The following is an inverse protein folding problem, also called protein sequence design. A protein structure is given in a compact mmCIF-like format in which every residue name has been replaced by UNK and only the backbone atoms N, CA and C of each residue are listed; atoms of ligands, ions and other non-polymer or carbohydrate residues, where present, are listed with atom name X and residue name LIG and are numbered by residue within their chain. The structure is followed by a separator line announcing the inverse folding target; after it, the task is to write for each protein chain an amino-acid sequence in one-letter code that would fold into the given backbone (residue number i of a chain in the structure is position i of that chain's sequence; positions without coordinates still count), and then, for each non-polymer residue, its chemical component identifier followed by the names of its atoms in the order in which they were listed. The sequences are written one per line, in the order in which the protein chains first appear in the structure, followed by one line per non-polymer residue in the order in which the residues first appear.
data_IF_296418381643
#
_entry.id   IF_296418381643
#
_cell.length_a   1.000
_cell.length_b   1.000
_cell.length_c   1.000
_cell.angle_alpha   90.00
_cell.angle_beta   90.00
_cell.angle_gamma   90.00
#
_symmetry.space_group_name_H-M   'P 1'
#
loop_
_entity.id
_entity.type
_entity.pdbx_description
1 polymer ?
#
# COMPACT_ATOMS: atom_id res chain seq x y z
N UNK A 1 -46.13 -2.81 -9.76
CA UNK A 1 -45.23 -2.78 -8.61
C UNK A 1 -44.12 -3.38 -8.72
N UNK A 2 -43.76 -3.31 -10.21
CA UNK A 2 -42.42 -3.88 -10.37
C UNK A 2 -41.84 -2.94 -11.03
N UNK A 3 -41.70 -1.93 -11.72
CA UNK A 3 -41.12 -0.49 -12.38
C UNK A 3 -40.56 0.11 -11.18
N UNK A 4 -40.65 0.10 -10.01
CA UNK A 4 -40.03 0.83 -8.73
C UNK A 4 -38.53 0.21 -8.53
N UNK A 5 -39.41 -1.63 -8.59
CA UNK A 5 -37.88 -2.77 -8.20
C UNK A 5 -36.62 -2.58 -8.95
N UNK A 6 -37.16 -2.10 -10.51
CA UNK A 6 -35.77 -1.99 -11.79
C UNK A 6 -35.21 -0.96 -11.67
N UNK A 7 -36.01 0.23 -10.90
CA UNK A 7 -34.60 1.27 -11.08
C UNK A 7 -33.92 1.42 -9.74
N UNK A 8 -34.39 0.72 -8.43
CA UNK A 8 -33.30 0.23 -7.71
C UNK A 8 -32.05 -0.22 -7.92
N UNK A 9 -32.32 -1.42 -8.47
CA UNK A 9 -31.45 -2.32 -9.14
C UNK A 9 -30.20 -1.62 -10.13
N UNK A 10 -31.28 -1.13 -11.17
CA UNK A 10 -30.21 -0.17 -12.22
C UNK A 10 -28.92 1.00 -11.28
N UNK A 11 -29.35 1.22 -10.12
CA UNK A 11 -29.07 2.19 -9.27
C UNK A 11 -27.61 1.91 -8.71
N UNK A 12 -27.62 0.42 -8.08
CA UNK A 12 -26.82 -0.48 -7.85
C UNK A 12 -25.35 -0.35 -8.78
N UNK A 13 -25.77 -0.89 -9.82
CA UNK A 13 -24.64 -0.49 -11.03
C UNK A 13 -23.27 0.17 -10.75
N UNK A 14 -23.31 1.53 -10.62
CA UNK A 14 -22.39 2.17 -10.30
C UNK A 14 -21.41 2.31 -9.65
N UNK A 15 -21.54 1.78 -8.69
CA UNK A 15 -20.46 1.95 -7.58
C UNK A 15 -19.17 0.94 -7.51
N UNK A 16 -18.84 0.67 -9.02
CA UNK A 16 -17.55 -0.07 -9.51
C UNK A 16 -16.43 1.13 -9.31
N UNK A 17 -16.39 1.64 -8.10
CA UNK A 17 -15.36 2.76 -8.15
C UNK A 17 -13.75 1.99 -8.52
N UNK A 18 -13.35 2.13 -9.88
CA UNK A 18 -11.72 2.06 -9.97
C UNK A 18 -10.79 2.34 -9.31
N UNK A 19 -10.53 1.77 -8.35
CA UNK A 19 -9.49 1.63 -7.31
C UNK A 19 -8.26 2.22 -8.13
N UNK A 20 -7.77 3.21 -8.41
CA UNK A 20 -6.68 3.36 -9.45
C UNK A 20 -5.46 3.37 -8.27
N UNK A 21 -4.79 2.27 -8.41
CA UNK A 21 -3.81 2.12 -7.00
C UNK A 21 -2.71 3.12 -7.62
N UNK A 22 -2.13 3.89 -6.62
CA UNK A 22 -1.23 4.65 -7.04
C UNK A 22 0.13 4.47 -6.85
N UNK A 23 0.85 4.01 -8.01
CA UNK A 23 2.14 3.47 -7.71
C UNK A 23 3.63 4.59 -6.89
N UNK A 24 3.47 4.67 -5.68
CA UNK A 24 4.36 5.49 -5.01
C UNK A 24 5.61 5.29 -5.34
N UNK A 25 6.31 3.60 -5.90
CA UNK A 25 7.46 3.26 -5.98
C UNK A 25 7.89 4.39 -6.95
N UNK A 26 7.19 4.88 -7.79
CA UNK A 26 7.26 5.66 -8.77
C UNK A 26 7.49 7.03 -9.02
N UNK A 27 7.46 7.40 -7.63
CA UNK A 27 6.79 9.01 -7.29
C UNK A 27 8.39 9.13 -6.99
N UNK A 28 8.93 10.62 -6.86
CA UNK A 28 9.89 11.53 -6.18
C UNK A 28 9.45 11.10 -4.70
N UNK A 29 10.62 11.73 -3.72
CA UNK A 29 10.92 12.16 -2.68
C UNK A 29 9.85 13.36 -2.10
N UNK A 30 9.64 14.34 -2.89
CA UNK A 30 9.50 15.52 -2.85
C UNK A 30 7.54 15.35 -2.93
N UNK A 31 7.42 14.56 -4.54
CA UNK A 31 5.92 13.89 -4.49
C UNK A 31 5.55 12.96 -3.00
N UNK A 32 6.12 12.10 -2.77
CA UNK A 32 5.66 11.32 -1.63
C UNK A 32 5.57 12.63 -0.15
N UNK A 33 6.94 13.39 -0.45
CA UNK A 33 6.26 14.41 1.12
C UNK A 33 5.34 14.93 0.59
N UNK A 34 4.72 15.78 -0.08
CA UNK A 34 3.79 16.38 -0.55
C UNK A 34 2.15 15.57 -0.90
N UNK A 35 2.66 14.42 -0.88
CA UNK A 35 1.23 13.84 -0.46
C UNK A 35 0.97 13.43 0.85
N UNK A 36 2.02 13.41 1.36
CA UNK A 36 2.17 12.98 2.97
C UNK A 36 1.66 13.85 3.87
N UNK A 37 1.70 15.06 3.68
CA UNK A 37 0.48 16.47 3.63
C UNK A 37 -0.78 16.47 3.49
N UNK A 38 -0.87 15.94 2.75
CA UNK A 38 -2.83 15.77 2.18
C UNK A 38 -3.32 15.01 2.71
N UNK A 39 -2.80 13.86 3.28
CA UNK A 39 -3.52 12.80 3.52
C UNK A 39 -3.37 12.35 5.59
N UNK A 40 -4.29 11.71 5.57
CA UNK A 40 -4.58 11.25 7.04
C UNK A 40 -3.53 10.39 7.65
N UNK A 41 -2.75 10.42 8.94
CA UNK A 41 -1.88 9.55 9.47
C UNK A 41 -1.58 8.41 9.01
N UNK A 42 -2.58 7.49 8.43
CA UNK A 42 -2.57 5.87 8.33
C UNK A 42 -2.49 5.62 6.44
N UNK A 43 -2.66 6.66 6.09
CA UNK A 43 -2.66 6.90 4.76
C UNK A 43 -1.18 7.43 4.22
N UNK A 44 -0.14 8.48 5.19
CA UNK A 44 1.25 8.55 4.74
C UNK A 44 1.99 7.23 4.46
N UNK A 45 2.91 7.25 3.24
CA UNK A 45 4.05 6.90 2.81
C UNK A 45 5.27 7.27 3.21
N UNK A 46 5.89 5.56 2.83
CA UNK A 46 7.05 5.17 3.69
C UNK A 46 7.59 4.45 2.74
N UNK A 47 9.07 5.33 2.38
CA UNK A 47 9.75 4.15 0.98
C UNK A 47 11.34 4.01 1.99
N UNK A 48 11.63 2.93 1.79
CA UNK A 48 12.48 1.94 2.25
C UNK A 48 13.92 1.97 1.06
N UNK A 49 15.01 1.59 1.23
CA UNK A 49 15.72 0.72 0.28
C UNK A 49 16.10 -0.73 0.62
N UNK A 50 15.42 -1.59 0.01
CA UNK A 50 15.56 -3.27 0.27
C UNK A 50 17.03 -3.04 -0.33
N UNK A 51 18.49 -3.81 0.48
CA UNK A 51 19.32 -4.18 -0.33
C UNK A 51 19.18 -6.17 -0.37
N UNK A 52 18.96 -6.34 -1.44
CA UNK A 52 19.47 -7.86 -1.09
C UNK A 52 20.09 -8.79 -0.99
N UNK A 53 20.48 -9.46 -0.23
CA UNK A 53 21.79 -10.58 -0.19
C UNK A 53 22.14 -11.46 -1.51
N UNK A 54 20.94 -11.47 -2.32
CA UNK A 54 20.96 -11.95 -3.79
C UNK A 54 21.42 -10.81 -4.89
N UNK A 55 21.05 -9.64 -4.62
CA UNK A 55 21.09 -9.14 -5.46
C UNK A 55 21.41 -7.70 -5.17
N UNK A 56 22.43 -7.23 -5.88
CA UNK A 56 23.23 -5.74 -5.88
C UNK A 56 22.36 -4.46 -6.03
N UNK A 57 21.03 -4.91 -7.33
CA UNK A 57 20.71 -3.92 -7.37
C UNK A 57 19.24 -3.18 -6.76
N UNK A 58 19.89 -2.66 -5.57
CA UNK A 58 19.32 -1.58 -4.24
C UNK A 58 17.57 -1.49 -5.01
N UNK A 59 16.28 -1.88 -4.41
CA UNK A 59 15.10 -1.85 -5.06
C UNK A 59 14.19 -0.70 -3.78
N UNK A 60 14.10 0.38 -4.27
CA UNK A 60 13.03 1.10 -3.93
C UNK A 60 11.63 0.42 -3.47
N UNK A 61 11.84 0.54 -2.06
CA UNK A 61 9.73 0.14 -2.02
C UNK A 61 9.21 1.20 -0.93
N UNK A 62 8.12 1.37 -1.73
CA UNK A 62 7.00 2.44 -1.04
C UNK A 62 5.79 2.17 -0.41
N UNK A 63 5.02 1.76 0.62
CA UNK A 63 4.06 1.30 1.15
C UNK A 63 3.45 2.35 2.23
N UNK A 64 2.20 2.51 2.24
CA UNK A 64 1.21 3.06 3.10
C UNK A 64 1.72 2.77 4.88
N UNK A 65 1.65 3.56 5.78
CA UNK A 65 1.73 3.09 7.26
C UNK A 65 0.34 1.64 7.62
N UNK A 66 -1.11 1.83 6.93
CA UNK A 66 -1.62 0.67 7.20
C UNK A 66 -0.92 -0.55 6.56
N UNK A 67 -0.11 -0.44 5.52
CA UNK A 67 -0.07 -1.33 4.97
C UNK A 67 1.15 -2.04 5.40
N UNK A 68 2.60 -0.91 5.77
CA UNK A 68 3.24 -1.70 6.58
C UNK A 68 2.81 -2.41 8.03
N UNK A 69 1.49 -2.06 8.81
CA UNK A 69 1.13 -3.36 9.59
C UNK A 69 0.67 -3.86 9.64
N UNK A 70 -0.35 -4.41 8.34
CA UNK A 70 -0.68 -5.26 7.45
C UNK A 70 0.91 -6.22 7.07
N UNK A 71 1.79 -5.80 6.60
CA UNK A 71 2.81 -6.67 6.53
C UNK A 71 3.85 -7.31 7.88
N UNK A 72 3.77 -6.70 8.57
CA UNK A 72 3.97 -7.18 10.15
C UNK A 72 3.17 -8.21 10.98
N UNK A 73 1.96 -7.76 10.43
CA UNK A 73 0.83 -9.33 10.72
C UNK A 73 0.81 -10.31 10.23
N UNK A 74 1.30 -10.53 8.60
CA UNK A 74 1.46 -11.12 8.13
C UNK A 74 2.90 -12.18 8.42
N UNK A 75 3.84 -11.13 8.51
CA UNK A 75 5.22 -11.59 8.28
C UNK A 75 5.56 -12.29 9.64
N UNK A 76 4.86 -12.06 11.06
CA UNK A 76 4.45 -12.58 12.27
C UNK A 76 3.83 -14.43 11.84
N UNK A 77 3.19 -14.48 10.72
CA UNK A 77 2.57 -15.55 10.56
C UNK A 77 3.29 -16.32 9.29
N UNK A 78 4.02 -15.82 9.21
CA UNK A 78 5.16 -16.53 7.94
C UNK A 78 6.89 -16.53 8.48
N UNK A 79 6.73 -16.79 9.73
CA UNK A 79 7.74 -17.03 11.13
C UNK A 79 8.17 -18.71 10.75
N UNK A 80 7.40 -19.30 10.39
CA UNK A 80 7.32 -20.48 9.84
C UNK A 80 7.51 -21.02 8.49
N UNK A 81 8.11 -20.17 7.98
CA UNK A 81 9.03 -19.92 6.24
C UNK A 81 10.16 -19.28 6.67
N UNK A 82 11.13 -19.79 6.35
CA UNK A 82 12.26 -19.09 6.44
C UNK A 82 12.61 -18.68 4.96
N UNK A 83 12.74 -17.08 5.02
CA UNK A 83 13.24 -15.92 4.62
C UNK A 83 14.00 -14.89 4.91
N UNK A 84 15.16 -14.84 4.57
CA UNK A 84 16.58 -14.00 4.94
C UNK A 84 16.51 -12.92 4.45
N UNK A 85 15.35 -11.74 5.14
CA UNK A 85 15.29 -10.58 4.37
C UNK A 85 14.98 -9.80 5.71
N UNK A 86 15.91 -9.14 6.42
CA UNK A 86 15.63 -7.93 7.59
C UNK A 86 15.32 -6.30 6.58
N UNK A 87 14.39 -6.38 6.67
CA UNK A 87 14.08 -4.86 6.58
C UNK A 87 14.26 -4.00 8.06
N UNK A 88 15.41 -3.07 7.64
CA UNK A 88 15.37 -2.52 9.02
C UNK A 88 14.37 -1.32 8.50
N UNK A 89 13.68 -1.15 9.44
CA UNK A 89 12.53 0.49 9.43
C UNK A 89 13.49 1.47 10.54
N UNK A 90 14.22 2.02 10.06
CA UNK A 90 14.93 3.24 10.81
C UNK A 90 13.62 4.16 11.17
N UNK A 91 13.36 4.27 12.70
CA UNK A 91 12.70 5.17 13.30
C UNK A 91 13.89 6.28 14.00
N UNK A 92 13.87 7.50 13.24
CA UNK A 92 14.09 8.58 14.19
C UNK A 92 13.33 9.52 14.49
#
# INVERSE_FOLDING_TARGET
MTIRLVLIFSLLGFAACNTQRINYDSMSNDEIKNYNLTVGQWDKVYCSMEVRLESRIPRRKCATLLELQGQQIGDLGRINAANPGSSEFGVN
#
